data_IF_985979092754
#
_entry.id   IF_985979092754
#
_cell.length_a   1.000
_cell.length_b   1.000
_cell.length_c   1.000
_cell.angle_alpha   90.00
_cell.angle_beta   90.00
_cell.angle_gamma   90.00
#
_symmetry.space_group_name_H-M   'P 1'
#
loop_
_entity.id
_entity.type
_entity.pdbx_description
1 polymer ?
#
# COMPACT_ATOMS: atom_id res chain seq x y z
N UNK A 1 -4.00 20.72 7.90
CA UNK A 1 -3.70 19.36 7.19
C UNK A 1 -3.18 19.20 5.57
N UNK A 2 -1.61 18.62 6.07
CA UNK A 2 -1.23 18.45 4.64
C UNK A 2 -1.82 17.04 3.78
N UNK A 3 -2.47 17.45 3.06
CA UNK A 3 -3.23 16.33 2.14
C UNK A 3 -1.46 15.77 1.36
N UNK A 4 -1.81 14.13 1.09
CA UNK A 4 -1.06 13.35 0.25
C UNK A 4 -1.79 13.36 -0.81
N UNK A 5 -1.41 13.57 -1.59
CA UNK A 5 -1.59 13.37 -2.83
C UNK A 5 -1.35 11.61 -3.32
N UNK A 6 -2.54 10.93 -3.59
CA UNK A 6 -2.32 9.23 -4.46
C UNK A 6 -2.94 9.42 -5.87
N UNK A 7 -1.65 9.00 -6.19
CA UNK A 7 -1.71 8.79 -7.91
C UNK A 7 -1.94 7.04 -8.23
N UNK A 8 -3.32 7.18 -8.87
CA UNK A 8 -3.74 5.86 -9.51
C UNK A 8 -3.16 5.91 -10.73
N UNK A 9 -2.12 4.22 -11.09
CA UNK A 9 -1.53 4.40 -12.16
C UNK A 9 -2.48 3.59 -13.27
N UNK A 10 -2.62 3.66 -14.11
CA UNK A 10 -3.36 3.17 -14.93
C UNK A 10 -2.88 1.87 -15.55
N UNK A 11 -1.29 1.62 -15.89
CA UNK A 11 -1.04 0.09 -16.59
C UNK A 11 0.05 -0.47 -15.00
N UNK A 12 0.11 -1.86 -15.19
CA UNK A 12 0.97 -2.54 -13.88
C UNK A 12 2.12 -2.49 -14.58
N UNK A 13 2.53 -2.37 -15.41
CA UNK A 13 3.90 -2.42 -15.67
C UNK A 13 4.41 -1.34 -15.70
N UNK A 14 4.14 0.05 -15.53
CA UNK A 14 4.60 0.95 -15.11
C UNK A 14 4.81 1.30 -13.32
N UNK A 15 3.40 0.94 -13.00
CA UNK A 15 3.75 0.13 -11.20
C UNK A 15 3.99 -0.73 -11.20
N UNK A 16 4.93 -1.64 -11.69
CA UNK A 16 5.55 -2.69 -11.51
C UNK A 16 7.19 -1.83 -11.42
N UNK A 17 7.63 -1.18 -12.27
CA UNK A 17 8.71 -0.14 -12.58
C UNK A 17 8.91 0.95 -11.16
N UNK A 18 8.29 1.13 -10.79
CA UNK A 18 8.08 1.74 -9.24
C UNK A 18 8.46 0.93 -8.12
N UNK A 19 7.65 0.31 -7.98
CA UNK A 19 7.42 -0.51 -6.60
C UNK A 19 8.69 -1.63 -6.99
N UNK A 20 9.13 -2.26 -7.79
CA UNK A 20 11.04 -2.28 -7.79
C UNK A 20 11.66 -1.85 -7.18
N UNK A 21 11.69 -0.13 -7.11
CA UNK A 21 12.70 0.52 -6.60
C UNK A 21 11.90 0.65 -4.55
N UNK A 22 11.35 0.81 -4.43
CA UNK A 22 10.70 0.29 -3.25
C UNK A 22 10.79 -0.73 -2.41
N UNK A 23 11.42 -0.53 -1.13
CA UNK A 23 11.42 -1.25 -0.49
C UNK A 23 10.50 -2.01 0.30
N UNK A 24 9.13 -1.31 0.48
CA UNK A 24 8.17 -1.62 1.01
C UNK A 24 6.79 -1.64 0.12
N UNK A 25 6.09 -2.12 0.14
CA UNK A 25 4.65 -2.25 -0.91
C UNK A 25 3.76 -2.46 0.21
N UNK A 26 2.57 -1.63 0.81
CA UNK A 26 1.74 -2.38 1.18
C UNK A 26 0.11 -2.15 0.83
N UNK A 27 0.03 -3.36 1.06
CA UNK A 27 -0.88 -4.34 0.54
C UNK A 27 -2.52 -4.31 1.26
N UNK A 28 -3.37 -2.90 0.79
CA UNK A 28 -4.49 -2.71 1.97
C UNK A 28 -5.74 -3.52 1.18
N UNK A 29 -6.13 -4.77 1.51
CA UNK A 29 -6.88 -5.37 0.12
C UNK A 29 -7.70 -4.12 -0.37
N UNK A 30 -8.22 -4.23 -1.54
CA UNK A 30 -7.94 -4.81 -3.19
C UNK A 30 -6.25 -3.96 -3.37
N UNK A 31 -5.98 -2.72 -2.94
CA UNK A 31 -5.27 -1.99 -2.92
C UNK A 31 -3.60 -2.05 -3.15
N UNK A 32 -2.63 -2.66 -4.02
CA UNK A 32 -1.11 -1.98 -3.60
C UNK A 32 -0.45 -0.84 -3.53
N UNK A 33 -0.09 -0.37 -2.73
CA UNK A 33 0.57 0.75 -2.60
C UNK A 33 1.75 1.07 -2.63
N UNK A 34 2.84 2.31 -2.93
CA UNK A 34 4.19 2.21 -2.49
C UNK A 34 4.17 3.94 -2.58
N UNK A 35 5.21 4.41 -1.80
CA UNK A 35 6.05 5.31 -1.39
C UNK A 35 7.22 5.27 -1.97
N UNK A 36 7.31 6.30 -3.16
CA UNK A 36 8.13 6.65 -3.98
C UNK A 36 8.76 8.30 -4.01
N UNK A 37 9.54 8.48 -3.50
CA UNK A 37 10.45 10.18 -3.12
C UNK A 37 9.43 10.51 -2.71
N UNK A 38 8.41 10.22 -1.23
CA UNK A 38 7.37 11.33 -0.71
C UNK A 38 6.04 11.02 -1.38
N UNK A 39 5.83 10.63 -2.61
CA UNK A 39 4.66 10.15 -3.36
C UNK A 39 3.91 8.81 -3.26
N UNK A 40 2.53 9.31 -3.29
CA UNK A 40 1.81 7.89 -3.01
C UNK A 40 1.77 7.02 -4.41
N UNK A 41 2.41 5.92 -5.15
CA UNK A 41 1.25 5.70 -6.10
C UNK A 41 0.69 3.89 -5.70
N UNK A 42 -0.80 4.22 -6.69
CA UNK A 42 -1.27 2.94 -6.29
C UNK A 42 -2.04 1.99 -7.33
N UNK A 43 -1.89 1.03 -7.27
CA UNK A 43 -2.89 0.16 -7.98
C UNK A 43 -4.11 -0.11 -7.74
N UNK A 44 -5.20 -0.44 -8.06
CA UNK A 44 -6.33 -1.51 -7.80
C UNK A 44 -6.02 -3.05 -8.01
N UNK A 45 -5.82 -3.82 -7.69
CA UNK A 45 -6.26 -5.53 -8.22
C UNK A 45 -7.40 -5.97 -8.87
N UNK A 46 -8.40 -5.06 -8.05
CA UNK A 46 -10.34 -5.79 -8.31
C UNK A 46 -10.43 -5.11 -9.75
N UNK A 47 -9.50 -4.20 -10.36
CA UNK A 47 -9.80 -3.78 -11.41
C UNK A 47 -8.67 -4.25 -12.68
N UNK A 48 -8.27 -5.80 -12.43
CA UNK A 48 -6.86 -6.08 -13.26
C UNK A 48 -7.74 -7.80 -12.67
N UNK A 49 -6.87 -8.28 -14.38
CA UNK A 49 -7.55 -9.48 -14.78
C UNK A 49 -6.28 -10.13 -13.91
N UNK A 50 -7.13 -11.31 -13.57
CA UNK A 50 -6.52 -12.44 -11.98
C UNK A 50 -5.29 -13.23 -12.16
N UNK A 51 -5.23 -13.19 -13.86
CA UNK A 51 -3.44 -13.62 -14.43
C UNK A 51 -2.48 -12.84 -14.13
N UNK A 52 -2.91 -12.05 -14.69
CA UNK A 52 -1.95 -10.11 -13.89
C UNK A 52 -1.67 -9.82 -12.44
N UNK A 53 -3.22 -9.84 -12.14
CA UNK A 53 -3.00 -9.89 -9.93
C UNK A 53 -1.68 -10.79 -9.63
N UNK A 54 -2.10 -12.17 -9.90
CA UNK A 54 -1.25 -13.15 -10.00
C UNK A 54 0.67 -12.52 -10.20
N UNK A 55 0.64 -12.43 -11.56
CA UNK A 55 2.00 -12.08 -12.01
C UNK A 55 2.57 -10.81 -10.83
N UNK A 56 1.57 -9.75 -10.69
CA UNK A 56 2.57 -8.96 -9.41
C UNK A 56 2.59 -9.05 -8.43
N UNK A 57 1.64 -9.64 -7.71
CA UNK A 57 2.17 -10.62 -6.54
C UNK A 57 2.93 -11.54 -6.13
N UNK A 58 3.64 -12.17 -7.14
CA UNK A 58 4.24 -13.31 -7.26
C UNK A 58 6.08 -12.47 -7.58
N UNK A 59 5.53 -11.23 -8.48
CA UNK A 59 7.04 -10.74 -8.46
C UNK A 59 7.25 -9.55 -7.39
N UNK A 60 6.54 -9.29 -6.65
CA UNK A 60 6.59 -8.23 -5.31
C UNK A 60 6.75 -9.03 -4.07
N UNK A 61 6.45 -10.08 -4.00
CA UNK A 61 6.06 -11.10 -2.72
C UNK A 61 6.90 -10.74 -1.78
N UNK A 62 8.12 -10.32 -1.85
CA UNK A 62 9.18 -10.02 -1.11
C UNK A 62 9.35 -8.91 -0.31
N UNK A 63 8.22 -7.92 -0.93
CA UNK A 63 8.23 -6.34 -0.15
C UNK A 63 6.90 -5.95 0.22
N UNK A 64 6.10 -7.33 -0.28
CA UNK A 64 4.75 -6.83 0.34
C UNK A 64 4.54 -6.95 1.79
N UNK A 65 4.00 -6.32 2.41
CA UNK A 65 3.44 -5.78 3.57
C UNK A 65 2.17 -6.15 3.53
N UNK A 66 1.08 -7.10 3.95
CA UNK A 66 -0.35 -7.54 4.09
C UNK A 66 -0.35 -6.41 5.53
N UNK A 67 -1.53 -5.51 5.15
CA UNK A 67 -2.28 -4.65 6.12
C UNK A 67 -2.96 -5.15 6.57
N UNK A 68 -3.50 -5.37 7.90
CA UNK A 68 -4.91 -5.80 8.34
C UNK A 68 -6.41 -5.10 8.77
N UNK A 69 -5.63 -3.79 9.46
CA UNK A 69 -6.50 -2.44 10.06
C UNK A 69 -5.10 -1.34 9.89
N UNK A 70 -6.39 -0.45 10.17
CA UNK A 70 -5.69 0.78 10.08
C UNK A 70 -6.09 2.09 11.45
N UNK A 71 -5.66 2.17 12.07
CA UNK A 71 -5.98 2.78 13.39
C UNK A 71 -5.32 4.29 13.69
N UNK A 72 -6.24 5.45 13.65
CA UNK A 72 -5.66 6.72 13.73
C UNK A 72 -5.92 7.04 15.58
N UNK A 73 -4.96 7.80 15.72
CA UNK A 73 -4.94 8.73 16.92
C UNK A 73 -4.33 9.91 17.10
N UNK A 74 -4.95 10.49 17.65
CA UNK A 74 -4.69 12.04 17.78
C UNK A 74 -2.97 11.96 18.90
N UNK A 75 -3.08 11.07 19.76
CA UNK A 75 -1.57 11.17 19.97
C UNK A 75 -1.01 9.72 20.34
N UNK A 76 0.07 9.31 21.01
CA UNK A 76 0.89 8.42 21.58
C UNK A 76 0.26 7.65 22.94
N UNK A 77 -0.45 8.98 23.86
CA UNK A 77 -0.96 8.71 25.10
C UNK A 77 -2.63 7.85 24.82
N UNK A 78 -3.45 8.61 23.26
CA UNK A 78 -4.75 8.06 22.80
C UNK A 78 -4.12 6.52 22.60
N UNK A 79 -3.41 6.09 21.99
CA UNK A 79 -2.80 4.87 21.27
C UNK A 79 -2.85 3.90 22.18
N UNK A 80 -2.11 3.71 23.33
CA UNK A 80 -1.35 3.25 24.66
C UNK A 80 -2.94 2.91 25.26
N UNK A 81 -3.52 4.13 25.65
CA UNK A 81 -4.90 3.83 26.07
C UNK A 81 -5.82 3.01 25.89
N UNK A 82 -6.07 3.02 24.32
CA UNK A 82 -6.92 2.54 23.96
C UNK A 82 -6.46 0.73 23.85
N UNK A 83 -5.32 0.61 23.01
CA UNK A 83 -4.44 -0.74 22.73
C UNK A 83 -4.17 -1.86 23.88
N UNK A 84 -3.67 -1.08 25.02
CA UNK A 84 -3.38 -2.06 26.16
C UNK A 84 -4.17 -2.07 26.89
N UNK A 85 -5.31 -1.26 27.10
CA UNK A 85 -6.45 -1.61 28.01
C UNK A 85 -7.90 -2.20 27.79
N UNK A 86 -7.38 -2.69 25.93
CA UNK A 86 -8.43 -2.80 25.41
C UNK A 86 -8.78 -5.05 25.69
#
# INVERSE_FOLDING_TARGET
>A
MTYRDYLKVEDIDDFLKIAEKCDVILRIDPFLIVNFYGTMFYIDLGEIEEDMVKRVISGLKAKIVNIRETKSYKSVSEFYLKETQA
#
